data_IF_849605741256
#
_entry.id   IF_849605741256
#
_cell.length_a   1.000
_cell.length_b   1.000
_cell.length_c   1.000
_cell.angle_alpha   90.00
_cell.angle_beta   90.00
_cell.angle_gamma   90.00
#
_symmetry.space_group_name_H-M   'P 1'
#
loop_
_entity.id
_entity.type
_entity.pdbx_description
1 polymer ?
#
# COMPACT_ATOMS: atom_id res chain seq x y z
N UNK A 1 8.43 -23.96 14.66
CA UNK A 1 7.24 -23.49 14.13
C UNK A 1 6.96 -23.23 12.87
N UNK A 2 6.43 -24.19 11.88
CA UNK A 2 5.95 -23.17 10.47
C UNK A 2 4.76 -22.72 10.64
N UNK A 3 4.10 -22.64 11.41
CA UNK A 3 2.76 -22.30 11.64
C UNK A 3 2.67 -20.96 10.84
N UNK A 4 2.24 -20.43 9.58
CA UNK A 4 1.85 -19.34 8.89
C UNK A 4 0.79 -18.67 10.08
N UNK A 5 1.10 -17.21 10.74
CA UNK A 5 -0.31 -16.71 10.86
C UNK A 5 -1.11 -15.84 9.99
N UNK A 6 -2.01 -16.29 9.54
CA UNK A 6 -2.78 -16.04 8.34
C UNK A 6 -3.59 -14.59 8.74
N UNK A 7 -3.68 -14.33 9.85
CA UNK A 7 -4.26 -13.32 10.43
C UNK A 7 -3.47 -11.92 10.49
N UNK A 8 -2.52 -12.39 10.75
CA UNK A 8 -1.34 -11.41 11.05
C UNK A 8 -0.87 -11.02 9.28
N UNK A 9 -0.98 -11.80 8.71
CA UNK A 9 -0.99 -11.36 7.23
C UNK A 9 -1.69 -10.65 6.24
N UNK A 10 -3.07 -11.14 6.85
CA UNK A 10 -4.45 -10.12 6.65
C UNK A 10 -4.88 -9.34 6.55
N UNK A 11 -3.77 -8.40 7.97
CA UNK A 11 -4.04 -7.49 8.94
C UNK A 11 -3.21 -6.96 8.26
N UNK A 12 -2.23 -7.39 8.49
CA UNK A 12 -0.42 -6.04 7.48
C UNK A 12 -1.47 -6.36 5.73
N UNK A 13 -1.77 -6.77 5.24
CA UNK A 13 -2.47 -6.49 3.76
C UNK A 13 -3.39 -5.45 4.05
N UNK A 14 -4.66 -5.57 4.50
CA UNK A 14 -5.40 -4.72 4.72
C UNK A 14 -4.50 -3.17 5.03
N UNK A 15 -3.79 -3.26 6.07
CA UNK A 15 -3.12 -2.07 6.79
C UNK A 15 -2.33 -1.43 5.56
N UNK A 16 -1.78 -2.28 4.76
CA UNK A 16 -1.44 -1.50 3.67
C UNK A 16 -1.86 -1.25 2.42
N UNK A 17 -3.36 -1.72 2.40
CA UNK A 17 -4.00 -1.28 1.50
C UNK A 17 -4.49 0.43 2.05
N UNK A 18 -4.95 0.33 3.29
CA UNK A 18 -5.66 1.80 4.26
C UNK A 18 -4.40 2.71 4.43
N UNK A 19 -3.13 2.28 3.97
CA UNK A 19 -2.07 3.19 3.72
C UNK A 19 -2.23 4.17 2.66
N UNK A 20 -1.79 2.96 1.55
CA UNK A 20 -2.38 3.12 0.21
C UNK A 20 -3.44 4.20 -0.52
N UNK A 21 -5.05 4.08 0.38
CA UNK A 21 -6.24 4.88 0.37
C UNK A 21 -5.73 5.89 0.47
N UNK A 22 -5.31 6.18 2.05
CA UNK A 22 -4.41 7.14 2.62
C UNK A 22 -3.81 8.21 1.73
N UNK A 23 -3.12 7.75 1.37
CA UNK A 23 -1.74 8.43 0.23
C UNK A 23 -2.58 8.87 -0.55
N UNK A 24 -3.12 7.65 -1.46
CA UNK A 24 -4.35 8.92 -2.44
C UNK A 24 -4.88 10.11 -2.24
N UNK A 25 -5.92 9.65 -0.93
CA UNK A 25 -6.42 10.81 -0.50
C UNK A 25 -5.72 12.39 -0.34
N UNK A 26 -4.59 11.99 0.37
CA UNK A 26 -3.70 12.92 0.44
C UNK A 26 -3.01 13.84 -0.80
N UNK A 27 -2.69 12.94 -2.09
CA UNK A 27 -2.59 13.47 -3.52
C UNK A 27 -3.33 14.34 -4.07
N UNK A 28 -5.06 13.82 -3.64
CA UNK A 28 -6.01 14.26 -4.08
C UNK A 28 -6.04 15.64 -3.62
N UNK A 29 -5.99 15.97 -2.47
CA UNK A 29 -6.70 16.83 -1.45
C UNK A 29 -5.47 18.35 -2.22
N UNK A 30 -4.49 17.60 -2.65
CA UNK A 30 -3.41 18.67 -3.21
C UNK A 30 -3.88 19.10 -4.75
N UNK A 31 -4.31 18.63 -5.43
CA UNK A 31 -5.23 19.04 -6.88
C UNK A 31 -5.93 20.12 -6.59
N UNK A 32 -5.55 21.70 -6.68
CA UNK A 32 -6.55 22.43 -6.71
C UNK A 32 -5.81 23.57 -7.64
N UNK A 33 -6.25 24.57 -7.59
CA UNK A 33 -5.98 25.67 -8.64
C UNK A 33 -4.59 26.69 -8.52
N UNK A 34 -3.90 26.37 -6.89
CA UNK A 34 -2.69 26.37 -7.15
C UNK A 34 -2.21 26.07 -7.39
N UNK A 35 -0.63 26.54 -8.51
CA UNK A 35 0.35 26.02 -9.24
C UNK A 35 1.18 26.47 -8.92
N UNK A 36 1.63 27.37 -7.86
CA UNK A 36 3.31 27.27 -7.28
C UNK A 36 3.74 26.52 -7.26
N UNK A 37 5.50 26.70 -7.11
CA UNK A 37 6.18 25.88 -7.62
C UNK A 37 6.25 25.42 -5.95
N UNK A 38 6.12 25.74 -5.27
CA UNK A 38 5.95 24.88 -3.84
C UNK A 38 4.83 24.32 -3.38
N UNK A 39 3.77 24.21 -4.39
CA UNK A 39 2.50 23.32 -4.21
C UNK A 39 2.85 22.50 -5.35
N UNK A 40 3.41 22.69 -6.50
CA UNK A 40 3.78 21.29 -7.81
C UNK A 40 4.41 20.79 -6.76
N UNK A 41 6.14 20.42 -5.64
CA UNK A 41 6.84 20.06 -5.18
C UNK A 41 5.98 19.12 -4.48
N UNK A 42 4.82 19.33 -3.34
CA UNK A 42 4.23 18.83 -2.49
C UNK A 42 3.40 17.97 -3.27
N UNK A 43 3.09 18.03 -4.32
CA UNK A 43 2.26 17.32 -5.08
C UNK A 43 2.62 16.19 -5.81
N UNK A 44 4.44 16.29 -6.31
CA UNK A 44 5.02 15.40 -6.61
C UNK A 44 5.65 14.29 -5.75
N UNK A 45 5.94 15.08 -4.27
CA UNK A 45 6.15 14.31 -3.16
C UNK A 45 5.09 13.29 -2.30
N UNK A 46 4.08 13.96 -2.62
CA UNK A 46 2.73 12.97 -2.49
C UNK A 46 2.43 12.06 -3.39
N UNK A 47 2.93 11.96 -4.80
CA UNK A 47 2.43 11.18 -5.99
C UNK A 47 3.78 9.75 -5.35
N UNK A 48 4.93 10.18 -4.72
CA UNK A 48 5.93 9.34 -4.52
C UNK A 48 5.21 8.39 -3.34
N UNK A 49 4.72 9.20 -2.51
CA UNK A 49 4.39 8.32 -1.62
C UNK A 49 3.32 7.52 -1.84
N UNK A 50 2.36 7.73 -2.48
CA UNK A 50 1.13 6.94 -3.48
C UNK A 50 1.78 5.65 -4.16
N UNK A 51 2.84 5.80 -4.42
CA UNK A 51 3.83 4.84 -5.49
C UNK A 51 4.35 4.31 -4.34
N UNK A 52 4.94 4.19 -3.28
CA UNK A 52 5.76 3.62 -2.41
C UNK A 52 4.22 3.14 -1.46
N UNK A 53 3.35 3.33 -1.14
CA UNK A 53 2.24 2.66 -0.61
C UNK A 53 1.96 1.65 -1.37
N UNK A 54 1.75 2.08 -3.07
CA UNK A 54 1.07 0.46 -3.48
C UNK A 54 2.47 -0.28 -3.75
N UNK A 55 3.30 0.11 -3.85
CA UNK A 55 4.31 -1.29 -4.06
C UNK A 55 4.45 -2.42 -2.58
N UNK A 56 4.08 -1.67 -0.94
CA UNK A 56 3.75 -2.19 0.14
C UNK A 56 3.08 -3.14 0.26
N UNK A 57 1.73 -2.65 -0.43
CA UNK A 57 0.31 -3.44 -0.79
C UNK A 57 0.57 -4.61 -1.55
N UNK A 58 1.02 -4.30 -2.30
CA UNK A 58 1.17 -5.41 -3.11
C UNK A 58 1.93 -6.42 -2.27
N UNK A 59 3.43 -5.88 -1.95
CA UNK A 59 4.41 -7.13 -1.17
C UNK A 59 3.37 -7.38 0.05
N UNK A 60 2.39 -7.11 0.47
CA UNK A 60 1.63 -7.36 1.56
C UNK A 60 0.64 -8.63 0.82
N UNK A 61 0.09 -8.45 -0.28
CA UNK A 61 -0.89 -8.94 -1.19
C UNK A 61 0.06 -10.42 -1.28
N UNK A 62 1.33 -10.40 -1.83
CA UNK A 62 1.62 -11.68 -2.25
C UNK A 62 2.20 -12.01 -0.93
N UNK A 63 2.48 -11.65 0.15
CA UNK A 63 3.04 -12.83 1.05
C UNK A 63 1.37 -13.36 1.70
N UNK A 64 0.63 -12.64 1.64
CA UNK A 64 -0.58 -13.62 1.80
C UNK A 64 -0.99 -14.98 0.49
N UNK A 65 -1.09 -14.13 -0.49
CA UNK A 65 -0.89 -14.97 -1.22
C UNK A 65 -0.24 -16.71 -1.55
N UNK A 66 0.79 -16.45 -1.27
CA UNK A 66 2.03 -17.09 -1.20
C UNK A 66 1.79 -17.95 0.08
N UNK A 67 1.13 -17.40 1.47
CA UNK A 67 1.24 -18.22 2.37
C UNK A 67 -0.48 -19.26 1.84
N UNK A 68 -1.03 -18.82 1.50
CA UNK A 68 -2.43 -19.15 1.13
C UNK A 68 -2.05 -20.87 0.37
N UNK A 69 -1.93 -20.51 -0.97
CA UNK A 69 -1.34 -21.52 -1.50
C UNK A 69 -0.14 -22.55 -0.81
N UNK A 70 0.68 -21.93 -0.44
CA UNK A 70 1.19 -23.23 0.34
C UNK A 70 0.47 -24.39 1.44
N UNK A 71 -0.87 -23.30 1.79
CA UNK A 71 -1.74 -23.93 3.06
C UNK A 71 -2.61 -25.24 2.08
N UNK A 72 -3.21 -24.67 0.40
CA UNK A 72 -3.93 -25.03 0.12
C UNK A 72 -3.80 -26.28 -1.18
N UNK A 73 -2.06 -26.53 -1.60
CA UNK A 73 -1.66 -26.55 -2.98
C UNK A 73 -0.63 -27.09 -2.57
N UNK A 74 0.22 -26.67 -1.15
CA UNK A 74 1.47 -27.72 -0.71
C UNK A 74 2.74 -27.38 -1.48
N UNK A 75 2.85 -25.72 -2.29
CA UNK A 75 3.94 -24.85 -3.01
C UNK A 75 4.13 -22.96 -3.10
#
# INVERSE_FOLDING_TARGET
MGDTNFDQLLSDYRRAIDAWVAAIEAEEALANDDHSMVEMEKWDAAGLAVHDAEALAKKARDRYKSALRKKNYGF
#
